data_IF_425933685683
#
_entry.id   IF_425933685683
#
_cell.length_a   1.000
_cell.length_b   1.000
_cell.length_c   1.000
_cell.angle_alpha   90.00
_cell.angle_beta   90.00
_cell.angle_gamma   90.00
#
_symmetry.space_group_name_H-M   'P 1'
#
loop_
_entity.id
_entity.type
_entity.pdbx_description
1 polymer ?
#
# COMPACT_ATOMS: atom_id res chain seq x y z
N UNK A 1 8.62 19.66 -24.24
CA UNK A 1 8.72 19.23 -23.57
C UNK A 1 8.09 19.09 -22.61
N UNK A 2 7.03 18.37 -22.80
CA UNK A 2 5.84 18.24 -21.51
C UNK A 2 5.96 16.77 -20.99
N UNK A 3 6.34 16.89 -19.44
CA UNK A 3 6.60 16.08 -18.94
C UNK A 3 5.18 15.64 -18.65
N UNK A 4 3.98 14.29 -19.12
CA UNK A 4 3.08 13.97 -18.94
C UNK A 4 3.15 14.17 -17.13
N UNK A 5 2.36 15.04 -16.21
CA UNK A 5 1.77 14.66 -14.92
C UNK A 5 1.24 13.84 -14.34
N UNK A 6 1.16 12.56 -15.26
CA UNK A 6 0.72 11.24 -14.93
C UNK A 6 2.05 10.12 -14.26
N UNK A 7 3.05 10.45 -14.98
CA UNK A 7 4.19 10.05 -14.48
C UNK A 7 4.82 10.11 -12.95
N UNK A 8 4.81 11.95 -12.74
CA UNK A 8 4.80 12.45 -11.44
C UNK A 8 3.82 11.52 -10.64
N UNK A 9 2.66 11.53 -10.72
CA UNK A 9 1.95 11.63 -9.77
C UNK A 9 2.90 9.81 -9.18
N UNK A 10 2.46 9.26 -10.20
CA UNK A 10 2.95 7.80 -10.25
C UNK A 10 4.22 7.25 -9.56
N UNK A 11 5.17 7.99 -9.52
CA UNK A 11 6.78 8.60 -8.76
C UNK A 11 5.95 8.40 -7.81
N UNK A 12 5.55 9.52 -7.23
CA UNK A 12 5.47 10.74 -6.24
C UNK A 12 4.87 9.13 -5.34
N UNK A 13 3.91 8.65 -5.45
CA UNK A 13 2.46 7.22 -4.75
C UNK A 13 3.78 5.91 -4.33
N UNK A 14 4.69 5.92 -5.74
CA UNK A 14 5.90 4.64 -5.37
C UNK A 14 6.98 4.94 -4.26
N UNK A 15 7.60 6.17 -4.14
CA UNK A 15 8.45 6.55 -3.33
C UNK A 15 7.61 7.06 -2.01
N UNK A 16 6.39 7.11 -1.78
CA UNK A 16 5.61 7.11 -0.53
C UNK A 16 5.27 5.73 -0.07
N UNK A 17 4.92 4.83 -0.85
CA UNK A 17 4.97 3.37 -0.46
C UNK A 17 6.36 2.78 -0.34
N UNK A 18 7.53 3.38 -0.88
CA UNK A 18 8.68 3.29 -0.73
C UNK A 18 9.67 3.65 0.65
N UNK A 19 8.78 4.29 1.44
CA UNK A 19 9.31 5.06 2.36
C UNK A 19 8.23 4.82 3.29
N UNK A 20 6.93 4.07 3.35
CA UNK A 20 6.20 3.73 4.28
C UNK A 20 6.66 2.43 4.46
N UNK A 21 6.79 1.52 3.55
CA UNK A 21 7.52 0.38 3.95
C UNK A 21 8.58 0.16 4.60
N UNK A 22 9.50 0.50 5.04
CA UNK A 22 10.84 0.73 5.69
C UNK A 22 10.26 1.01 6.70
N UNK A 23 9.33 2.05 6.95
CA UNK A 23 8.71 2.55 8.38
C UNK A 23 8.07 1.51 9.36
N UNK A 24 7.03 0.32 8.36
CA UNK A 24 6.79 -0.06 9.13
C UNK A 24 7.57 -1.39 9.65
N UNK A 25 8.45 -1.85 8.86
CA UNK A 25 9.36 -2.41 8.76
C UNK A 25 10.35 -2.10 10.22
N UNK A 26 10.26 -0.92 10.26
CA UNK A 26 11.14 -0.32 11.47
C UNK A 26 10.40 -0.14 12.61
N UNK A 27 9.08 0.29 12.59
CA UNK A 27 8.44 0.04 13.80
C UNK A 27 8.17 -1.37 14.42
N UNK A 28 7.87 -2.04 13.04
CA UNK A 28 8.03 -3.78 13.39
C UNK A 28 9.49 -4.03 14.57
N UNK A 29 10.83 -3.84 13.82
CA UNK A 29 12.10 -4.56 14.38
C UNK A 29 12.22 -3.87 15.56
N UNK A 30 11.60 -2.32 15.78
CA UNK A 30 12.56 -1.71 16.91
C UNK A 30 11.40 -1.70 17.87
N UNK A 31 10.36 -2.52 18.06
CA UNK A 31 9.40 -2.80 19.20
C UNK A 31 9.10 -1.97 19.63
N UNK A 32 8.25 -0.75 18.98
CA UNK A 32 8.18 0.76 19.29
C UNK A 32 7.25 0.76 20.52
N UNK A 33 7.42 1.01 21.80
CA UNK A 33 6.91 0.79 22.98
C UNK A 33 5.85 1.94 23.33
N UNK A 34 6.01 2.78 21.92
CA UNK A 34 4.19 3.74 22.42
C UNK A 34 2.87 2.65 22.49
N UNK A 35 2.28 2.68 23.37
CA UNK A 35 0.79 2.40 23.45
C UNK A 35 0.05 3.11 22.33
N UNK A 36 -0.07 4.43 22.02
CA UNK A 36 -0.50 4.87 20.81
C UNK A 36 -0.49 4.02 19.37
N UNK A 37 0.59 4.09 19.37
CA UNK A 37 1.04 3.48 17.93
C UNK A 37 0.44 2.43 17.46
N UNK A 38 0.80 0.87 18.36
CA UNK A 38 0.80 0.22 18.00
C UNK A 38 -0.53 -1.00 17.91
N UNK A 39 -1.26 -0.10 18.50
CA UNK A 39 -3.18 -0.45 18.59
C UNK A 39 -3.83 -1.23 17.32
N UNK A 40 -4.64 -2.42 16.97
CA UNK A 40 -4.66 -2.42 15.61
C UNK A 40 -5.62 -1.51 15.09
N UNK A 41 -6.84 -1.14 15.58
CA UNK A 41 -7.64 -0.34 14.93
C UNK A 41 -6.67 1.32 14.12
N UNK A 42 -5.51 1.65 14.59
CA UNK A 42 -4.67 2.59 14.29
C UNK A 42 -3.73 1.79 13.02
N UNK A 43 -3.58 0.91 13.07
CA UNK A 43 -2.50 -0.15 12.09
C UNK A 43 -3.61 -0.08 10.97
N UNK A 44 -4.93 -0.67 11.40
CA UNK A 44 -6.04 -0.26 9.84
C UNK A 44 -6.68 0.56 9.61
N UNK A 45 -6.32 1.65 10.10
CA UNK A 45 -6.72 3.11 9.60
C UNK A 45 -5.51 3.41 8.40
N UNK A 46 -3.97 3.46 9.31
CA UNK A 46 -3.34 3.90 8.28
C UNK A 46 -2.96 3.13 6.98
N UNK A 47 -2.82 1.47 7.25
CA UNK A 47 -2.77 0.63 6.36
C UNK A 47 -4.34 0.87 5.00
N UNK A 48 -5.59 1.19 5.73
CA UNK A 48 -6.73 1.94 4.91
C UNK A 48 -6.42 3.40 4.07
N UNK A 49 -5.86 4.43 4.75
CA UNK A 49 -5.55 5.54 4.40
C UNK A 49 -4.50 5.09 2.77
N UNK A 50 -2.99 4.49 3.31
CA UNK A 50 -2.19 4.08 2.00
C UNK A 50 -2.93 3.50 1.35
N UNK A 51 -4.25 2.56 1.42
CA UNK A 51 -4.94 1.48 0.78
C UNK A 51 -5.36 2.54 -0.58
N UNK A 52 -6.28 3.98 -0.46
CA UNK A 52 -7.07 4.59 -0.94
C UNK A 52 -6.31 5.63 -1.61
N UNK A 53 -4.85 5.77 -1.11
CA UNK A 53 -4.09 6.72 -1.76
C UNK A 53 -3.45 5.80 -3.20
N UNK A 54 -2.73 4.74 -2.70
CA UNK A 54 -2.27 3.94 -3.43
C UNK A 54 -3.50 3.52 -4.95
N UNK A 55 -5.04 2.90 -4.34
CA UNK A 55 -6.05 2.88 -5.20
C UNK A 55 -5.95 4.20 -6.35
N UNK A 56 -5.80 5.67 -5.96
CA UNK A 56 -5.93 6.53 -6.29
C UNK A 56 -4.73 6.60 -7.44
N UNK A 57 -3.77 6.61 -7.15
CA UNK A 57 -2.45 6.70 -8.12
C UNK A 57 -2.49 5.39 -9.19
N UNK A 58 -3.00 4.63 -8.81
CA UNK A 58 -3.06 3.38 -10.10
C UNK A 58 -4.13 4.10 -11.08
N UNK A 59 -5.37 3.90 -10.44
CA UNK A 59 -6.55 4.84 -11.28
C UNK A 59 -6.39 5.94 -11.98
N UNK A 60 -6.04 6.95 -11.55
CA UNK A 60 -5.14 7.76 -12.43
C UNK A 60 -3.88 7.43 -13.53
N UNK A 61 -2.89 6.58 -13.12
CA UNK A 61 -2.36 5.79 -14.31
C UNK A 61 -3.34 5.21 -15.43
N UNK A 62 -3.80 4.39 -15.05
CA UNK A 62 -4.73 3.37 -15.88
C UNK A 62 -5.79 4.22 -16.75
N UNK A 63 -6.08 5.53 -16.44
CA UNK A 63 -7.01 6.15 -17.45
C UNK A 63 -6.34 6.96 -18.83
N UNK A 64 -4.82 7.38 -17.98
CA UNK A 64 -3.86 8.20 -18.96
C UNK A 64 -3.40 6.94 -19.76
N UNK A 65 -3.39 5.66 -19.54
CA UNK A 65 -2.75 4.24 -20.34
C UNK A 65 -3.81 3.51 -20.71
N UNK A 66 -5.27 3.39 -21.47
CA UNK A 66 -6.29 2.83 -21.07
C UNK A 66 -6.30 1.53 -21.91
N UNK A 67 -5.32 1.42 -23.13
CA UNK A 67 -5.09 0.18 -24.13
C UNK A 67 -3.76 0.29 -24.65
N UNK A 68 -2.33 0.11 -23.85
CA UNK A 68 -1.07 -0.64 -24.38
C UNK A 68 -1.18 -1.79 -24.96
N UNK A 69 -2.21 -2.86 -25.42
CA UNK A 69 -2.28 -3.22 -26.41
C UNK A 69 -1.76 -3.49 -27.61
N UNK A 70 -2.20 -2.36 -28.46
CA UNK A 70 -1.50 -1.89 -29.72
C UNK A 70 -0.07 -1.85 -29.88
N UNK A 71 0.35 -1.21 -28.69
CA UNK A 71 2.31 -1.05 -28.96
C UNK A 71 2.81 -1.79 -28.10
N UNK A 72 2.73 -3.24 -27.91
CA UNK A 72 3.69 -4.30 -27.22
C UNK A 72 4.56 -4.84 -28.01
N UNK A 73 4.39 -4.30 -29.58
CA UNK A 73 5.80 -4.25 -30.25
C UNK A 73 7.06 -3.97 -29.69
N UNK A 74 6.98 -2.50 -29.64
CA UNK A 74 7.77 -1.72 -28.52
C UNK A 74 8.39 -1.92 -27.41
N UNK A 75 9.50 -2.19 -26.97
CA UNK A 75 10.22 -2.27 -25.54
C UNK A 75 9.40 -1.86 -24.40
N UNK A 76 9.33 -0.26 -25.03
CA UNK A 76 9.16 0.42 -23.80
C UNK A 76 7.58 0.84 -23.33
N UNK A 77 6.50 0.11 -24.51
CA UNK A 77 5.36 -0.28 -24.01
C UNK A 77 4.70 -1.44 -23.12
N UNK A 78 5.74 -2.89 -23.34
CA UNK A 78 5.60 -3.74 -22.16
C UNK A 78 6.53 -3.38 -21.18
N UNK A 79 7.74 -2.53 -21.03
CA UNK A 79 7.87 -2.01 -19.65
C UNK A 79 6.33 -1.12 -19.14
N UNK A 80 5.70 -0.17 -19.47
CA UNK A 80 4.95 0.51 -19.28
C UNK A 80 3.77 -0.57 -18.53
N UNK A 81 3.34 -1.30 -19.38
CA UNK A 81 2.33 -2.64 -18.99
C UNK A 81 2.55 -3.38 -17.74
N UNK A 82 3.73 -3.76 -17.91
CA UNK A 82 4.40 -4.66 -16.28
C UNK A 82 4.31 -3.51 -15.37
N UNK A 83 4.72 -2.30 -15.57
CA UNK A 83 4.37 -1.40 -14.14
C UNK A 83 3.17 -1.35 -13.64
N UNK A 84 2.32 -1.07 -14.89
CA UNK A 84 0.65 -1.05 -14.47
C UNK A 84 0.19 -2.47 -13.79
N UNK A 85 0.91 -3.57 -13.95
CA UNK A 85 0.29 -4.66 -13.51
C UNK A 85 0.80 -5.24 -12.51
N UNK A 86 2.50 -4.45 -11.81
CA UNK A 86 2.68 -4.53 -10.24
C UNK A 86 1.93 -3.43 -9.83
N UNK A 87 1.35 -2.16 -9.82
CA UNK A 87 0.70 -1.19 -9.11
C UNK A 87 -0.57 -2.48 -8.90
N UNK A 88 -1.48 -2.99 -9.54
CA UNK A 88 -2.49 -3.18 -9.65
C UNK A 88 -2.18 -4.23 -8.61
N UNK A 89 -0.84 -5.98 -8.47
CA UNK A 89 -0.70 -6.38 -7.63
C UNK A 89 -0.55 -6.03 -6.21
N UNK A 90 -0.04 -4.68 -5.83
CA UNK A 90 0.30 -3.62 -5.04
C UNK A 90 -0.99 -3.89 -4.24
N UNK A 91 -1.56 -3.02 -4.84
CA UNK A 91 -3.52 -2.84 -4.08
C UNK A 91 -4.00 -4.41 -3.73
N UNK A 92 -4.02 -5.01 -4.31
CA UNK A 92 -4.24 -6.13 -3.98
C UNK A 92 -3.66 -6.92 -3.52
N UNK A 93 -2.38 -6.82 -2.70
CA UNK A 93 -1.74 -6.89 -1.67
C UNK A 93 -2.07 -6.61 -0.08
N UNK A 94 -2.15 -5.02 -0.56
CA UNK A 94 -2.55 -4.06 0.77
C UNK A 94 -4.06 -4.63 0.98
N UNK A 95 -4.97 -4.84 0.32
CA UNK A 95 -6.29 -5.19 0.31
C UNK A 95 -6.10 -6.63 1.12
N UNK A 96 -5.15 -7.93 0.90
CA UNK A 96 -5.45 -9.02 1.28
C UNK A 96 -4.67 -8.74 2.99
N UNK A 97 -3.84 -7.72 2.89
CA UNK A 97 -3.44 -7.26 4.50
C UNK A 97 -4.40 -7.35 4.77
N UNK A 98 -5.13 -5.94 4.69
CA UNK A 98 -5.88 -5.20 5.39
C UNK A 98 -7.23 -6.51 5.49
N UNK A 99 -8.02 -7.18 4.49
CA UNK A 99 -8.79 -8.16 4.82
C UNK A 99 -8.47 -9.35 5.76
N UNK A 100 -7.33 -9.60 5.58
CA UNK A 100 -6.80 -10.74 7.08
C UNK A 100 -6.46 -10.05 8.50
N UNK A 101 -6.66 -9.10 8.78
CA UNK A 101 -5.96 -8.16 10.08
C UNK A 101 -7.63 -7.82 10.74
N UNK A 102 -8.88 -7.20 9.46
CA UNK A 102 -9.77 -6.93 9.98
C UNK A 102 -10.50 -8.26 10.16
N UNK A 103 -10.26 -9.14 9.32
CA UNK A 103 -11.27 -10.78 10.06
C UNK A 103 -10.89 -11.10 11.08
N UNK A 104 -9.47 -11.01 11.32
CA UNK A 104 -9.00 -11.58 12.96
C UNK A 104 -9.53 -10.57 13.72
N UNK A 105 -8.95 -9.19 14.03
CA UNK A 105 -9.69 -8.49 14.79
C UNK A 105 -11.62 -8.31 14.88
N UNK A 106 -11.91 -8.76 14.12
CA UNK A 106 -13.64 -8.78 14.47
C UNK A 106 -13.86 -10.32 15.07
N UNK A 107 -12.96 -11.29 14.90
CA UNK A 107 -13.27 -12.67 15.47
C UNK A 107 -13.05 -12.59 16.52
N UNK A 108 -11.54 -11.85 16.97
CA UNK A 108 -11.13 -12.03 18.40
C UNK A 108 -11.55 -10.44 19.00
N UNK A 109 -12.63 -9.97 18.31
CA UNK A 109 -12.57 -8.63 19.00
C UNK A 109 -11.82 -7.83 19.30
N UNK A 110 -10.51 -7.69 19.03
CA UNK A 110 -9.16 -7.37 19.68
C UNK A 110 -8.54 -5.64 18.91
N UNK A 111 -10.01 -5.37 18.73
CA UNK A 111 -9.61 -3.91 18.04
C UNK A 111 -8.69 -2.88 18.62
N UNK A 112 -8.72 -2.89 20.10
CA UNK A 112 -7.51 -1.99 21.32
C UNK A 112 -6.77 -2.98 21.59
N UNK A 113 -6.03 -3.88 21.63
CA UNK A 113 -5.21 -4.65 21.25
C UNK A 113 -4.06 -4.33 20.99
N UNK A 114 -2.89 -4.34 21.50
CA UNK A 114 -1.71 -3.94 20.89
C UNK A 114 -1.38 -5.28 19.69
N UNK A 115 -0.76 -5.06 18.42
CA UNK A 115 -0.60 -5.98 18.22
C UNK A 115 1.29 -6.57 17.54
N UNK A 116 1.72 -5.65 18.85
CA UNK A 116 3.63 -6.18 18.48
C UNK A 116 3.85 -5.47 20.22
N UNK A 117 4.96 -6.69 20.19
CA UNK A 117 5.38 -6.45 21.68
C UNK A 117 4.75 -7.24 22.79
N UNK A 118 5.49 -7.26 23.81
CA UNK A 118 5.50 -8.16 25.47
C UNK A 118 4.65 -7.15 26.27
N UNK A 119 3.02 -6.96 25.23
CA UNK A 119 1.81 -6.09 26.28
C UNK A 119 0.71 -6.92 25.81
N UNK A 120 0.85 -7.63 24.49
CA UNK A 120 0.11 -8.80 24.19
C UNK A 120 -0.53 -9.51 25.76
N UNK A 121 0.54 -10.04 26.50
CA UNK A 121 -0.15 -10.73 27.54
C UNK A 121 -0.14 -10.28 29.23
N UNK A 122 -0.53 -8.56 28.89
CA UNK A 122 -0.72 -8.23 30.07
C UNK A 122 -2.19 -7.39 29.77
#
# INVERSE_FOLDING_TARGET
PRQDPSVAALLVSALLALMFAPFMFYVLYTEWSHPSITVVYIEVAAASVLWIIWLASTAAATNVWPDLSFCVQFRQCTNLQAMLAFAWLGWISLSAIILITVVIAIRTNAWREYSYGPWADR
#
